data_IF_592695753293
#
_entry.id   IF_592695753293
#
_cell.length_a   1.000
_cell.length_b   1.000
_cell.length_c   1.000
_cell.angle_alpha   90.00
_cell.angle_beta   90.00
_cell.angle_gamma   90.00
#
_symmetry.space_group_name_H-M   'P 1'
#
loop_
_entity.id
_entity.type
_entity.pdbx_description
1 polymer ?
#
# COMPACT_ATOMS: atom_id res chain seq x y z
N UNK A 1 -3.89 -13.35 9.61
CA UNK A 1 -2.68 -11.89 9.50
C UNK A 1 -3.62 -11.14 8.15
N UNK A 2 -3.49 -9.89 8.01
CA UNK A 2 -3.34 -9.33 6.80
C UNK A 2 -2.04 -8.98 6.03
N UNK A 3 -1.96 -10.05 5.13
CA UNK A 3 -0.80 -10.21 4.37
C UNK A 3 -0.76 -9.07 3.15
N UNK A 4 -1.14 -7.79 3.39
CA UNK A 4 -1.18 -7.20 2.15
C UNK A 4 -1.27 -5.59 2.60
N UNK A 5 -0.65 -4.83 2.81
CA UNK A 5 -0.25 -3.81 3.30
C UNK A 5 -1.90 -2.68 2.26
N UNK A 6 -1.82 -1.29 2.25
CA UNK A 6 -2.57 -0.55 1.40
C UNK A 6 -2.77 0.90 1.35
N UNK A 7 -2.79 1.66 0.57
CA UNK A 7 -2.72 2.71 0.72
C UNK A 7 -4.11 3.57 -0.36
N UNK A 8 -4.67 4.81 0.19
CA UNK A 8 -5.46 5.27 -0.52
C UNK A 8 -4.63 6.58 -1.17
N UNK A 9 -4.87 7.23 -2.55
CA UNK A 9 -4.22 8.33 -2.60
C UNK A 9 -5.06 8.73 -3.74
N UNK A 10 -5.01 10.23 -3.59
CA UNK A 10 -5.87 11.39 -4.41
C UNK A 10 -4.48 11.28 -5.60
N UNK A 11 -5.17 11.19 -6.94
CA UNK A 11 -4.15 11.73 -8.45
C UNK A 11 -3.49 12.76 -8.15
N UNK A 12 -4.00 13.76 -7.83
CA UNK A 12 -3.59 15.47 -7.54
C UNK A 12 -2.88 15.81 -6.35
N UNK A 13 -2.81 14.64 -5.59
CA UNK A 13 -1.99 14.64 -4.17
C UNK A 13 -0.72 14.19 -4.10
N UNK A 14 -0.11 14.77 -3.38
CA UNK A 14 1.08 14.59 -2.84
C UNK A 14 1.18 13.88 -1.92
N UNK A 15 0.75 13.26 -0.83
CA UNK A 15 0.34 12.69 0.13
C UNK A 15 -0.81 11.36 -0.02
N UNK A 16 -0.95 10.43 0.81
CA UNK A 16 -1.53 9.51 0.98
C UNK A 16 -2.79 10.23 1.65
N UNK A 17 -3.86 10.05 1.37
CA UNK A 17 -5.40 10.42 1.72
C UNK A 17 -5.34 9.87 2.89
N UNK A 18 -5.35 8.13 3.01
CA UNK A 18 -5.30 7.38 4.08
C UNK A 18 -4.20 6.31 4.01
N UNK A 19 -4.10 4.70 5.11
CA UNK A 19 -3.85 3.80 4.70
C UNK A 19 -4.18 2.77 5.76
N UNK A 20 -3.66 1.51 5.84
CA UNK A 20 -4.58 0.13 6.11
C UNK A 20 -3.63 0.16 7.78
N UNK A 21 -2.39 1.44 8.24
CA UNK A 21 -2.11 1.08 9.58
C UNK A 21 -2.75 2.37 10.06
N UNK A 22 -3.74 3.44 10.02
CA UNK A 22 -4.32 4.26 10.59
C UNK A 22 -5.50 4.03 11.39
N UNK A 23 -6.08 5.30 12.25
CA UNK A 23 -6.88 4.98 13.31
C UNK A 23 -8.20 4.30 12.45
N UNK A 24 -8.41 3.09 12.88
CA UNK A 24 -10.10 3.31 12.12
C UNK A 24 -11.28 3.17 13.02
N UNK A 25 -11.30 3.99 14.45
CA UNK A 25 -12.97 4.68 14.91
C UNK A 25 -13.11 5.51 13.69
N UNK A 26 -14.49 5.25 14.13
CA UNK A 26 -15.66 6.38 13.24
C UNK A 26 -15.11 7.76 12.75
N UNK A 27 -14.17 8.29 13.67
CA UNK A 27 -13.85 9.38 13.26
C UNK A 27 -12.32 9.58 13.20
N UNK A 28 -11.58 8.45 13.09
CA UNK A 28 -9.78 7.84 12.64
C UNK A 28 -9.48 8.38 11.10
N UNK A 29 -8.39 8.48 11.19
CA UNK A 29 -7.79 8.97 9.73
C UNK A 29 -8.34 8.21 8.64
N UNK A 30 -8.70 6.62 8.91
CA UNK A 30 -9.20 5.55 7.92
C UNK A 30 -10.28 5.96 7.71
N UNK A 31 -11.33 5.71 8.96
CA UNK A 31 -13.06 5.99 8.34
C UNK A 31 -12.66 7.22 7.85
N UNK A 32 -12.16 8.26 7.57
CA UNK A 32 -13.00 9.62 7.11
C UNK A 32 -11.81 9.16 6.16
N UNK A 33 -10.59 8.76 5.25
CA UNK A 33 -10.14 8.67 4.15
C UNK A 33 -11.15 7.79 3.35
N UNK A 34 -11.79 6.66 3.77
CA UNK A 34 -12.53 5.71 3.12
C UNK A 34 -13.72 6.04 3.34
N UNK A 35 -14.02 7.10 3.57
CA UNK A 35 -15.77 7.73 3.48
C UNK A 35 -15.47 8.46 2.20
N UNK A 36 -14.57 8.96 1.31
CA UNK A 36 -14.25 9.57 0.34
C UNK A 36 -14.86 8.41 -0.93
N UNK A 37 -14.75 7.28 -0.52
CA UNK A 37 -15.01 6.38 -1.68
C UNK A 37 -16.53 5.90 -1.63
N UNK A 38 -17.44 6.41 -0.61
CA UNK A 38 -18.68 6.22 -0.92
C UNK A 38 -19.56 6.59 -1.63
N UNK A 39 -20.08 5.76 -2.40
CA UNK A 39 -21.09 5.81 -3.76
C UNK A 39 -19.85 6.10 -5.14
N UNK A 40 -18.48 5.96 -4.55
CA UNK A 40 -17.71 6.39 -6.00
C UNK A 40 -17.18 4.78 -6.91
N UNK A 41 -17.21 5.08 -7.91
CA UNK A 41 -17.40 4.03 -9.04
C UNK A 41 -16.01 3.68 -9.25
N UNK A 42 -15.60 2.12 -9.35
CA UNK A 42 -14.31 2.26 -10.22
C UNK A 42 -14.36 1.74 -11.05
N UNK A 43 -13.32 2.67 -12.14
CA UNK A 43 -12.94 3.01 -13.66
C UNK A 43 -12.40 2.01 -13.94
N UNK A 44 -11.29 1.57 -13.64
CA UNK A 44 -10.49 0.26 -13.77
C UNK A 44 -9.59 -0.15 -12.22
N UNK A 45 -8.83 -1.61 -12.88
CA UNK A 45 -8.25 -2.09 -11.59
C UNK A 45 -6.89 -2.60 -12.82
N UNK A 46 -5.28 -2.10 -12.39
CA UNK A 46 -4.52 -2.33 -13.09
C UNK A 46 -3.44 -3.22 -11.86
N UNK A 47 -2.72 -3.86 -12.49
CA UNK A 47 -1.45 -5.22 -12.32
C UNK A 47 -0.51 -4.06 -12.06
N UNK A 48 0.35 -4.18 -11.25
CA UNK A 48 1.69 -3.19 -10.96
C UNK A 48 2.86 -4.16 -11.75
N UNK A 49 3.78 -3.79 -12.55
CA UNK A 49 4.39 -4.44 -12.66
C UNK A 49 5.73 -5.24 -11.20
N UNK A 50 4.61 -5.34 -10.02
CA UNK A 50 5.25 -6.09 -8.43
C UNK A 50 3.80 -6.68 -8.02
N UNK A 51 3.22 -7.10 -9.45
CA UNK A 51 2.10 -7.94 -8.81
C UNK A 51 0.94 -7.35 -8.09
N UNK A 52 1.52 -5.47 -7.34
CA UNK A 52 0.38 -5.30 -6.61
C UNK A 52 -0.57 -4.67 -7.11
N UNK A 53 -1.91 -4.64 -6.69
CA UNK A 53 -3.36 -4.07 -7.13
C UNK A 53 -3.38 -2.40 -6.81
N UNK A 54 -3.75 -1.59 -8.28
CA UNK A 54 -4.24 -0.55 -8.11
C UNK A 54 -5.32 -0.39 -8.52
N UNK A 55 -6.62 -0.16 -7.97
CA UNK A 55 -7.91 0.46 -8.35
C UNK A 55 -8.18 1.91 -8.39
N UNK A 56 -8.60 2.00 -9.52
CA UNK A 56 -8.67 3.42 -9.68
C UNK A 56 -9.99 4.06 -9.90
N UNK A 57 -10.35 4.85 -9.39
CA UNK A 57 -12.16 4.86 -9.05
C UNK A 57 -12.19 6.22 -10.36
N UNK A 58 -13.36 6.62 -10.88
CA UNK A 58 -13.80 7.66 -11.54
C UNK A 58 -13.50 9.28 -10.93
N UNK A 59 -13.58 9.38 -9.66
CA UNK A 59 -12.69 10.70 -8.41
C UNK A 59 -11.93 11.27 -8.57
N UNK A 60 -11.12 10.11 -9.32
CA UNK A 60 -9.35 10.52 -9.50
C UNK A 60 -8.71 9.42 -7.92
N UNK A 61 -9.66 8.55 -6.95
CA UNK A 61 -8.85 8.28 -6.28
C UNK A 61 -8.08 7.01 -6.71
N UNK A 62 -7.53 6.27 -5.68
CA UNK A 62 -6.10 5.19 -6.06
C UNK A 62 -5.96 4.51 -5.26
N UNK A 63 -6.69 3.22 -4.87
CA UNK A 63 -6.50 2.03 -4.06
C UNK A 63 -5.06 1.11 -4.30
N UNK A 64 -3.76 1.77 -3.72
CA UNK A 64 -2.56 1.13 -4.10
C UNK A 64 -2.71 -0.25 -2.76
N UNK A 65 -2.97 -1.85 -3.37
CA UNK A 65 -2.89 -2.79 -2.56
C UNK A 65 -1.61 -3.30 -3.08
N UNK A 66 -0.70 -3.47 -2.02
CA UNK A 66 0.59 -3.88 -1.53
C UNK A 66 0.18 -5.60 -1.15
N UNK A 67 1.03 -5.81 -1.72
CA UNK A 67 0.84 -7.85 -1.46
C UNK A 67 2.30 -8.56 -1.42
N UNK A 68 2.50 -8.62 0.34
CA UNK A 68 3.49 -8.68 0.81
C UNK A 68 3.61 -10.29 1.09
N UNK A 69 2.65 -11.23 0.43
CA UNK A 69 2.66 -12.92 0.49
C UNK A 69 2.40 -13.44 -0.51
N UNK A 70 3.21 -14.63 -0.91
CA UNK A 70 2.45 -15.78 -1.54
C UNK A 70 2.71 -17.02 -0.79
N UNK A 71 1.86 -17.70 -1.01
CA UNK A 71 1.89 -18.88 -0.19
C UNK A 71 2.56 -19.52 0.13
N UNK A 72 3.98 -19.53 -0.39
CA UNK A 72 4.55 -20.93 -0.53
C UNK A 72 6.15 -20.39 -0.27
N UNK A 73 6.24 -19.57 0.62
CA UNK A 73 7.70 -19.31 0.72
C UNK A 73 7.85 -18.53 2.64
N UNK A 74 8.52 -19.55 3.26
CA UNK A 74 8.74 -19.97 4.63
C UNK A 74 9.86 -18.78 5.31
N UNK A 75 10.57 -17.78 4.12
CA UNK A 75 11.70 -17.12 4.53
C UNK A 75 11.20 -15.46 4.33
N UNK A 76 11.52 -15.23 5.35
CA UNK A 76 11.22 -13.93 5.38
C UNK A 76 12.34 -12.82 3.89
N UNK A 77 11.66 -11.62 3.78
CA UNK A 77 12.37 -10.28 3.51
C UNK A 77 11.36 -9.30 3.26
N UNK A 78 10.99 -8.10 3.67
CA UNK A 78 10.46 -7.01 3.78
C UNK A 78 11.27 -5.59 2.76
N UNK A 79 10.79 -5.98 1.79
CA UNK A 79 11.28 -4.18 1.03
C UNK A 79 12.53 -4.43 0.54
N UNK A 80 12.97 -4.65 -0.88
CA UNK A 80 14.38 -3.68 -1.06
C UNK A 80 14.25 -2.38 -1.83
N UNK A 81 15.36 -1.47 -1.22
CA UNK A 81 15.61 -0.04 -1.55
C UNK A 81 17.13 -0.35 -2.33
N UNK A 82 17.68 -0.60 -3.46
CA UNK A 82 18.55 -0.15 -4.53
C UNK A 82 19.29 0.84 -4.67
N UNK A 83 20.39 1.28 -3.98
CA UNK A 83 21.16 2.45 -4.20
C UNK A 83 22.59 1.97 -4.96
N UNK A 84 23.03 2.29 -6.22
CA UNK A 84 24.44 2.15 -6.12
C UNK A 84 25.15 0.65 -5.80
N UNK A 85 24.40 -0.50 -6.62
CA UNK A 85 24.66 -1.95 -6.30
C UNK A 85 25.10 -2.38 -4.73
N UNK A 86 24.23 -2.01 -3.81
CA UNK A 86 24.10 -2.00 -2.79
C UNK A 86 22.43 -2.48 -2.26
N UNK A 87 22.02 -3.69 -1.67
CA UNK A 87 20.34 -3.19 -1.60
C UNK A 87 20.28 -3.48 -0.44
N UNK A 88 19.19 -3.04 0.49
CA UNK A 88 18.90 -2.55 1.52
C UNK A 88 17.71 -3.26 2.00
N UNK A 89 17.13 -3.87 2.64
CA UNK A 89 15.57 -4.29 3.25
C UNK A 89 15.54 -3.49 4.55
N UNK A 90 14.63 -3.64 4.97
CA UNK A 90 14.01 -3.15 6.44
C UNK A 90 13.82 -4.62 7.50
N UNK A 91 14.55 -4.90 7.99
CA UNK A 91 14.05 -6.17 8.78
C UNK A 91 13.12 -5.90 10.27
N UNK A 92 12.85 -6.57 10.81
CA UNK A 92 12.14 -6.75 11.99
C UNK A 92 12.01 -6.02 12.93
N UNK A 93 13.59 -5.60 12.87
CA UNK A 93 13.60 -4.45 13.77
C UNK A 93 13.19 -3.01 13.21
N UNK A 94 13.07 -2.86 12.18
CA UNK A 94 13.35 -1.22 11.57
C UNK A 94 14.05 -0.78 11.13
N UNK A 95 15.51 -1.78 10.61
CA UNK A 95 16.60 -1.40 10.81
C UNK A 95 16.80 -1.53 9.05
N UNK A 96 17.22 -0.26 8.79
CA UNK A 96 17.86 -0.66 7.28
C UNK A 96 18.90 -1.81 6.98
N UNK A 97 18.54 -2.61 7.00
CA UNK A 97 20.07 -4.13 6.41
C UNK A 97 20.54 -4.00 5.60
N UNK A 98 21.73 -3.84 5.32
CA UNK A 98 22.45 -3.89 3.89
C UNK A 98 22.54 -5.38 3.74
N UNK A 99 21.83 -5.76 2.90
CA UNK A 99 22.04 -7.22 2.17
C UNK A 99 23.23 -7.75 1.27
#
# INVERSE_FOLDING_TARGET
MIYCSWRLFDIHGKKPVTGCHENSDLNGSMTLGLKSLLDDTVEKVLLTSFYDISVVFKSGKILSVFCDLTPYVDEETNWFFGLQGKYYSINNNLQLVED
#
